data_IF_183620350594
#
_entry.id   IF_183620350594
#
_cell.length_a   1.000
_cell.length_b   1.000
_cell.length_c   1.000
_cell.angle_alpha   90.00
_cell.angle_beta   90.00
_cell.angle_gamma   90.00
#
_symmetry.space_group_name_H-M   'P 1'
#
loop_
_entity.id
_entity.type
_entity.pdbx_description
1 polymer ?
#
# COMPACT_ATOMS: atom_id res chain seq x y z
N UNK A 1 8.84 -0.23 1.73
CA UNK A 1 6.92 0.34 2.01
C UNK A 1 6.60 -0.03 1.43
N UNK A 2 6.33 0.90 0.11
CA UNK A 2 4.79 0.90 -0.66
C UNK A 2 4.50 -0.85 -1.41
N UNK A 3 4.96 -1.91 -1.54
CA UNK A 3 4.86 -3.01 -1.51
C UNK A 3 3.90 -3.55 -0.18
N UNK A 4 4.49 -3.23 0.39
CA UNK A 4 4.27 -3.68 1.70
C UNK A 4 2.82 -2.55 2.26
N UNK A 5 2.22 -1.56 2.04
CA UNK A 5 1.53 -1.02 1.92
C UNK A 5 0.06 -1.18 0.92
N UNK A 6 0.87 -1.34 0.00
CA UNK A 6 -0.09 -2.43 -1.35
C UNK A 6 -0.77 -3.33 -0.56
N UNK A 7 0.33 -4.37 -0.57
CA UNK A 7 -0.27 -5.60 0.32
C UNK A 7 -1.70 -5.63 1.25
N UNK A 8 -1.18 -4.87 1.85
CA UNK A 8 -1.93 -4.42 3.41
C UNK A 8 -3.36 -3.92 2.77
N UNK A 9 -3.50 -3.10 1.58
CA UNK A 9 -4.45 -2.78 0.55
C UNK A 9 -5.22 -3.64 0.21
N UNK A 10 -4.63 -4.69 -0.47
CA UNK A 10 -5.38 -5.08 -1.23
C UNK A 10 -5.69 -6.87 -0.04
N UNK A 11 -5.17 -6.79 1.06
CA UNK A 11 -5.48 -7.88 2.16
C UNK A 11 -7.07 -7.29 2.43
N UNK A 12 -6.79 -6.57 2.74
CA UNK A 12 -8.42 -5.76 2.88
C UNK A 12 -9.67 -5.80 1.70
N UNK A 13 -9.32 -5.99 0.49
CA UNK A 13 -10.34 -6.26 -0.33
C UNK A 13 -10.48 -7.85 -1.15
N UNK A 14 -11.65 -8.58 -0.85
CA UNK A 14 -11.55 -9.54 -1.16
C UNK A 14 -11.82 -9.82 -2.79
N UNK A 15 -10.67 -10.53 -3.48
CA UNK A 15 -10.63 -10.89 -4.48
C UNK A 15 -9.82 -9.74 -5.18
N UNK A 16 -9.38 -9.06 -4.53
CA UNK A 16 -7.72 -8.04 -4.86
C UNK A 16 -6.59 -8.90 -4.52
N UNK A 17 -5.59 -8.76 -5.90
CA UNK A 17 -4.27 -9.80 -5.77
C UNK A 17 -3.55 -8.25 -6.03
N UNK A 18 -2.27 -8.36 -4.93
CA UNK A 18 -0.93 -7.25 -4.79
C UNK A 18 0.37 -8.18 -5.84
N UNK A 19 0.71 -6.96 -6.41
CA UNK A 19 2.17 -8.01 -7.09
C UNK A 19 3.42 -6.74 -6.77
N UNK A 20 4.43 -7.60 -6.71
CA UNK A 20 5.52 -6.64 -6.07
C UNK A 20 5.78 -5.85 -7.28
N UNK A 21 6.19 -4.78 -7.14
CA UNK A 21 7.48 -3.86 -8.45
C UNK A 21 7.81 -4.51 -9.19
N UNK A 22 8.74 -5.97 -9.21
CA UNK A 22 9.16 -6.39 -10.01
C UNK A 22 8.52 -7.22 -10.94
N UNK A 23 7.41 -8.02 -10.09
CA UNK A 23 6.27 -8.35 -10.96
C UNK A 23 5.56 -7.67 -12.09
N UNK A 24 5.58 -6.76 -11.52
CA UNK A 24 4.66 -5.83 -12.53
C UNK A 24 5.65 -5.27 -13.30
N UNK A 25 6.85 -4.84 -13.64
CA UNK A 25 8.14 -5.33 -14.64
C UNK A 25 7.89 -6.04 -15.51
N UNK A 26 7.48 -7.20 -14.88
CA UNK A 26 7.45 -8.56 -15.93
C UNK A 26 6.47 -8.54 -16.38
N UNK A 27 5.54 -8.07 -16.10
CA UNK A 27 4.10 -7.88 -16.88
C UNK A 27 4.47 -7.17 -17.80
N UNK A 28 5.15 -5.83 -17.45
CA UNK A 28 5.16 -4.78 -18.22
C UNK A 28 5.92 -5.18 -19.54
N UNK A 29 6.90 -5.87 -19.15
CA UNK A 29 7.45 -6.14 -20.47
C UNK A 29 6.76 -7.43 -21.74
N UNK A 30 5.49 -8.27 -21.10
CA UNK A 30 5.31 -9.48 -21.25
C UNK A 30 6.01 -10.28 -22.25
N UNK A 31 6.55 -11.13 -21.06
CA UNK A 31 7.63 -11.44 -22.20
C UNK A 31 7.67 -13.81 -20.91
N UNK A 32 6.88 -13.81 -21.82
CA UNK A 32 6.33 -15.15 -21.10
C UNK A 32 7.67 -16.05 -20.26
N UNK A 33 8.66 -16.27 -20.99
CA UNK A 33 9.76 -17.05 -20.48
C UNK A 33 10.21 -16.10 -19.08
N UNK A 34 9.64 -15.13 -18.38
CA UNK A 34 9.73 -14.44 -17.49
C UNK A 34 9.02 -14.90 -16.23
N UNK A 35 7.81 -15.63 -16.48
CA UNK A 35 6.80 -16.01 -15.75
C UNK A 35 6.99 -17.40 -14.62
N UNK A 36 7.31 -16.68 -13.22
CA UNK A 36 7.74 -18.11 -12.46
C UNK A 36 5.79 -18.59 -12.74
N UNK A 37 6.14 -19.72 -11.88
CA UNK A 37 4.79 -20.36 -11.66
C UNK A 37 3.76 -19.95 -10.32
N UNK A 38 4.45 -19.36 -9.29
CA UNK A 38 3.97 -18.50 -8.55
C UNK A 38 2.79 -17.22 -8.73
N UNK A 39 3.93 -16.69 -9.85
CA UNK A 39 3.13 -15.11 -10.48
C UNK A 39 1.84 -15.39 -11.14
N UNK A 40 2.01 -16.67 -11.87
CA UNK A 40 0.87 -17.25 -12.87
C UNK A 40 -0.24 -17.43 -11.76
N UNK A 41 0.31 -18.59 -11.00
CA UNK A 41 -1.25 -18.54 -9.95
C UNK A 41 -1.99 -17.43 -9.31
N UNK A 42 -0.79 -16.66 -8.81
CA UNK A 42 -1.05 -15.08 -8.19
C UNK A 42 -2.37 -14.20 -9.25
N UNK A 43 -1.79 -14.11 -10.73
CA UNK A 43 -2.82 -13.62 -11.78
C UNK A 43 -4.19 -14.47 -12.11
N UNK A 44 -3.34 -15.62 -11.90
CA UNK A 44 -4.83 -16.87 -12.00
C UNK A 44 -6.12 -16.49 -11.18
N UNK A 45 -5.43 -16.33 -10.12
CA UNK A 45 -6.62 -16.91 -8.89
C UNK A 45 -7.04 -15.45 -8.48
N UNK A 46 -6.42 -14.18 -8.95
CA UNK A 46 -7.22 -12.95 -8.88
C UNK A 46 -8.96 -12.66 -9.61
N UNK A 47 -9.35 -11.85 -8.50
CA UNK A 47 -10.81 -12.24 -8.97
C UNK A 47 -11.81 -10.99 -9.30
N UNK A 48 -11.23 -10.03 -8.74
CA UNK A 48 -11.85 -8.45 -8.99
C UNK A 48 -10.52 -7.76 -9.58
N UNK A 49 -9.12 -7.67 -8.75
CA UNK A 49 -8.42 -6.12 -9.06
C UNK A 49 -6.67 -6.70 -9.12
N UNK A 50 -6.36 -6.39 -9.99
CA UNK A 50 -4.26 -6.76 -9.54
C UNK A 50 -4.38 -5.22 -9.55
N UNK A 51 -3.23 -4.99 -8.55
CA UNK A 51 -2.66 -3.81 -7.92
C UNK A 51 -1.04 -3.74 -7.84
N UNK A 52 -0.37 -2.90 -8.46
CA UNK A 52 0.68 -2.71 -8.25
C UNK A 52 1.72 -1.78 -8.34
N UNK A 53 2.82 -1.71 -8.16
CA UNK A 53 3.66 0.03 -8.60
C UNK A 53 4.71 -0.28 -9.55
N UNK A 54 4.53 0.45 -10.28
CA UNK A 54 5.74 0.65 -11.12
C UNK A 54 6.26 2.23 -10.79
N UNK A 55 7.95 1.61 -10.94
CA UNK A 55 9.05 2.29 -10.09
C UNK A 55 10.13 2.55 -11.26
N UNK A 56 10.00 4.12 -11.78
CA UNK A 56 11.05 4.03 -13.07
C UNK A 56 11.40 5.54 -12.96
N UNK A 57 12.98 5.72 -12.55
CA UNK A 57 13.39 7.16 -12.25
C UNK A 57 12.81 8.10 -11.47
N UNK A 58 12.94 7.42 -10.47
CA UNK A 58 12.72 8.02 -8.87
C UNK A 58 11.23 8.25 -9.01
N UNK A 59 10.37 7.73 -9.49
CA UNK A 59 8.80 7.64 -9.45
C UNK A 59 7.95 6.79 -10.31
N UNK A 60 6.92 6.66 -8.54
CA UNK A 60 6.09 5.71 -8.71
C UNK A 60 4.82 5.81 -9.07
N UNK A 61 4.27 5.15 -9.92
CA UNK A 61 2.85 4.89 -10.43
C UNK A 61 2.43 3.64 -10.37
N UNK A 62 1.00 3.72 -9.95
CA UNK A 62 0.05 2.56 -9.70
C UNK A 62 -0.58 1.94 -11.21
N UNK A 63 -0.41 0.56 -11.12
CA UNK A 63 -0.93 -0.38 -11.95
C UNK A 63 -2.07 -0.28 -11.44
N UNK A 64 -3.10 -0.26 -12.12
CA UNK A 64 -4.63 -1.24 -11.62
C UNK A 64 -4.75 -1.67 -13.03
N UNK A 65 -5.37 -3.31 -12.52
CA UNK A 65 -6.03 -3.88 -13.67
C UNK A 65 -7.29 -4.65 -13.01
N UNK A 66 -8.34 -3.70 -13.79
CA UNK A 66 -10.22 -4.19 -13.29
C UNK A 66 -10.76 -6.02 -14.06
N UNK A 67 -10.12 -7.01 -13.56
CA UNK A 67 -10.48 -8.04 -14.09
C UNK A 67 -12.37 -8.42 -13.97
N UNK A 68 -13.20 -7.50 -13.61
CA UNK A 68 -14.66 -7.27 -13.65
C UNK A 68 -14.99 -6.69 -15.06
N UNK A 69 -14.17 -5.50 -14.94
CA UNK A 69 -14.82 -4.83 -16.73
C UNK A 69 -13.18 -4.95 -17.45
N UNK A 70 -12.29 -5.70 -17.65
CA UNK A 70 -11.42 -6.08 -18.25
C UNK A 70 -11.38 -4.62 -18.47
N UNK A 71 -10.13 -3.61 -17.69
CA UNK A 71 -9.68 -2.70 -17.72
C UNK A 71 -8.52 -2.46 -17.28
N UNK A 72 -7.61 -1.59 -17.83
CA UNK A 72 -6.14 -1.75 -17.50
C UNK A 72 -5.87 -0.40 -17.50
N UNK A 73 -5.29 0.14 -16.07
CA UNK A 73 -4.96 1.63 -16.37
C UNK A 73 -3.42 1.73 -15.39
N UNK A 74 -2.54 2.79 -16.01
CA UNK A 74 -1.56 3.12 -15.13
C UNK A 74 -2.31 4.83 -14.47
N UNK A 75 -2.17 5.13 -13.50
CA UNK A 75 -2.16 6.08 -12.50
C UNK A 75 -0.87 6.56 -12.25
N UNK A 76 -0.63 7.71 -12.66
CA UNK A 76 1.23 8.29 -12.99
C UNK A 76 0.41 10.04 -11.64
N UNK A 77 0.85 9.95 -10.95
CA UNK A 77 1.04 11.24 -9.46
C UNK A 77 1.66 12.57 -10.99
N UNK A 78 1.62 12.47 -11.73
CA UNK A 78 2.55 13.88 -12.07
C UNK A 78 1.41 14.04 -13.39
N UNK A 79 0.88 13.22 -14.41
CA UNK A 79 -0.19 13.47 -15.74
C UNK A 79 -0.52 12.04 -15.78
N UNK A 80 -1.46 12.10 -17.06
CA UNK A 80 -2.34 11.44 -17.64
C UNK A 80 -1.08 10.61 -18.35
N UNK A 81 -1.15 8.85 -18.17
CA UNK A 81 -0.14 8.46 -18.83
C UNK A 81 -0.67 7.34 -20.06
N UNK A 82 -1.87 7.57 -20.79
CA UNK A 82 -2.04 7.09 -22.04
C UNK A 82 -1.53 6.19 -23.29
N UNK A 83 -0.61 6.99 -23.24
CA UNK A 83 0.11 5.79 -23.98
C UNK A 83 0.69 4.58 -23.36
N UNK A 84 0.95 5.00 -22.03
CA UNK A 84 1.91 3.78 -21.56
C UNK A 84 0.21 2.76 -21.08
N UNK A 85 -1.09 2.93 -20.95
CA UNK A 85 -2.34 2.27 -20.60
C UNK A 85 -2.50 1.48 -22.00
N UNK A 86 -2.07 2.18 -22.96
CA UNK A 86 -1.89 1.23 -24.58
C UNK A 86 -0.74 0.57 -24.49
N UNK A 87 0.34 0.68 -24.09
CA UNK A 87 1.31 -0.04 -24.18
C UNK A 87 1.65 -1.55 -23.34
N UNK A 88 1.26 -0.93 -21.61
CA UNK A 88 0.61 -2.16 -20.75
C UNK A 88 -0.35 -2.99 -21.01
N UNK A 89 -1.55 -2.85 -21.74
CA UNK A 89 -2.52 -3.41 -22.50
C UNK A 89 -2.26 -4.20 -23.33
N UNK A 90 -1.65 -4.02 -24.66
CA UNK A 90 -1.03 -4.38 -25.39
C UNK A 90 -0.01 -5.78 -25.22
N UNK A 91 0.95 -5.64 -23.92
CA UNK A 91 1.58 -6.70 -23.40
C UNK A 91 0.83 -7.77 -22.47
N UNK A 92 -0.12 -6.92 -21.81
CA UNK A 92 -0.93 -8.02 -20.47
C UNK A 92 -1.73 -8.89 -21.85
N UNK A 93 -2.40 -8.71 -22.88
CA UNK A 93 -3.16 -9.30 -24.30
C UNK A 93 -2.28 -10.15 -24.47
N UNK A 94 -1.12 -9.82 -24.58
CA UNK A 94 0.24 -10.81 -25.97
C UNK A 94 -0.33 -11.89 -24.99
N UNK A 95 -0.02 -11.83 -23.59
CA UNK A 95 0.62 -13.15 -22.41
C UNK A 95 -0.71 -13.62 -21.38
N UNK A 96 -2.12 -12.95 -22.39
CA UNK A 96 -3.40 -13.48 -21.17
C UNK A 96 -3.42 -14.70 -20.79
N UNK A 97 -3.03 -15.30 -21.98
CA UNK A 97 -3.69 -16.96 -21.92
C UNK A 97 -2.88 -17.62 -21.27
N UNK A 98 -1.69 -16.85 -20.71
CA UNK A 98 -1.13 -18.09 -19.48
C UNK A 98 -1.59 -17.78 -17.86
N UNK A 99 -2.21 -17.24 -18.32
CA UNK A 99 -3.45 -16.93 -16.91
C UNK A 99 -4.80 -17.39 -16.78
N UNK A 100 -5.83 -17.09 -18.05
CA UNK A 100 -6.85 -17.42 -18.45
C UNK A 100 -7.67 -16.05 -18.50
N UNK A 101 -7.39 -14.71 -18.83
CA UNK A 101 -8.09 -13.66 -18.78
C UNK A 101 -8.63 -13.39 -20.03
N UNK A 102 -9.43 -12.57 -20.17
CA UNK A 102 -10.42 -12.05 -21.13
C UNK A 102 -9.19 -11.00 -22.01
N UNK A 103 -9.69 -10.34 -22.77
CA UNK A 103 -8.89 -9.24 -24.06
C UNK A 103 -9.35 -8.25 -22.79
N UNK A 104 -7.97 -8.11 -22.60
CA UNK A 104 -8.13 -5.91 -21.81
C UNK A 104 -8.29 -4.93 -22.71
N UNK A 105 -8.94 -4.18 -22.24
CA UNK A 105 -8.85 -2.67 -22.69
C UNK A 105 -8.46 -1.23 -21.88
N UNK A 106 -7.18 -0.50 -22.52
CA UNK A 106 -6.56 0.23 -21.78
C UNK A 106 -7.78 1.76 -21.71
N UNK A 107 -7.81 2.26 -20.40
CA UNK A 107 -8.70 2.98 -20.08
C UNK A 107 -7.67 4.53 -19.12
N UNK A 108 -8.24 5.67 -19.63
CA UNK A 108 -7.73 6.79 -18.44
C UNK A 108 -8.63 7.00 -17.29
N UNK A 109 -8.49 6.91 -16.37
CA UNK A 109 -8.79 7.09 -14.79
C UNK A 109 -8.30 8.60 -14.38
N UNK A 110 -9.60 9.28 -14.46
CA UNK A 110 -8.93 10.68 -13.92
C UNK A 110 -8.29 10.69 -12.50
N UNK A 111 -7.63 11.02 -12.30
CA UNK A 111 -6.99 11.36 -10.48
C UNK A 111 -6.20 12.85 -10.18
N UNK A 112 -6.19 12.92 -8.99
CA UNK A 112 -5.41 13.96 -8.53
C UNK A 112 -3.74 14.19 -8.80
N UNK A 113 -3.53 14.88 -9.24
CA UNK A 113 -1.86 15.18 -9.53
C UNK A 113 -1.20 15.72 -8.42
N UNK A 114 0.11 15.24 -8.20
CA UNK A 114 0.78 16.10 -7.18
C UNK A 114 1.47 17.08 -7.40
N UNK A 115 1.74 17.85 -6.91
CA UNK A 115 1.91 19.45 -6.22
C UNK A 115 3.52 19.67 -5.86
N UNK A 116 3.94 18.23 -5.40
CA UNK A 116 5.52 18.24 -4.98
C UNK A 116 6.19 17.38 -5.63
N UNK A 117 7.64 17.24 -5.44
CA UNK A 117 8.56 16.11 -5.72
C UNK A 117 8.67 15.02 -5.29
N UNK A 118 7.80 14.60 -4.34
CA UNK A 118 8.04 13.40 -3.11
C UNK A 118 7.00 12.50 -2.73
N UNK A 119 5.79 13.14 -3.15
CA UNK A 119 4.06 12.59 -2.73
C UNK A 119 3.97 11.50 -3.91
N UNK A 120 4.25 11.49 -5.02
CA UNK A 120 4.39 9.93 -5.92
C UNK A 120 3.69 8.61 -4.73
N UNK A 121 4.66 8.11 -4.14
CA UNK A 121 4.59 7.11 -3.58
C UNK A 121 3.74 6.97 -2.50
N UNK A 122 3.26 8.32 -2.03
CA UNK A 122 1.83 8.36 -0.96
C UNK A 122 0.66 8.53 -1.66
N UNK A 123 0.59 9.14 -3.26
CA UNK A 123 -0.83 9.02 -3.78
C UNK A 123 -0.86 7.60 -4.46
N UNK A 124 -0.05 6.93 -4.77
CA UNK A 124 -0.15 5.53 -5.25
C UNK A 124 -0.19 4.38 -4.46
N UNK A 125 -0.19 4.63 -2.93
CA UNK A 125 -0.91 3.86 -2.16
C UNK A 125 -2.46 4.54 -1.34
N UNK A 126 -2.70 5.26 -1.70
CA UNK A 126 -4.05 6.35 -1.57
C UNK A 126 -5.22 5.96 -2.83
N UNK A 127 -4.38 5.92 -4.03
CA UNK A 127 -4.75 5.97 -5.12
C UNK A 127 -5.64 4.24 -5.39
N UNK A 128 -4.72 3.45 -4.79
CA UNK A 128 -4.97 1.96 -4.67
C UNK A 128 -6.16 1.42 -3.62
N UNK A 129 -5.91 1.88 -2.70
CA UNK A 129 -7.64 2.16 -1.84
C UNK A 129 -8.74 2.33 -2.27
N UNK A 130 -8.78 3.79 -2.67
CA UNK A 130 -9.92 4.44 -3.33
C UNK A 130 -10.64 3.31 -4.57
N UNK A 131 -9.55 2.99 -5.62
CA UNK A 131 -10.44 2.26 -6.72
C UNK A 131 -10.50 0.85 -6.03
N UNK A 132 -9.93 0.51 -5.07
CA UNK A 132 -10.52 -1.00 -4.54
C UNK A 132 -11.87 -1.00 -3.94
N UNK A 133 -11.89 0.40 -3.43
CA UNK A 133 -13.25 0.79 -2.48
C UNK A 133 -14.11 1.78 -3.20
N UNK A 134 -14.19 1.46 -4.57
CA UNK A 134 -15.05 2.12 -5.89
C UNK A 134 -15.54 3.57 -5.40
N UNK A 135 -14.25 4.63 -4.82
CA UNK A 135 -14.11 5.78 -4.54
C UNK A 135 -14.07 6.68 -5.08
N UNK A 136 -14.06 7.80 -5.24
CA UNK A 136 -13.66 9.17 -5.90
C UNK A 136 -12.17 9.23 -5.57
N UNK A 137 -11.30 9.44 -6.98
CA UNK A 137 -9.47 9.89 -6.47
C UNK A 137 -9.29 11.26 -6.45
N UNK A 138 -10.09 11.99 -6.19
CA UNK A 138 -9.91 13.58 -5.61
C UNK A 138 -9.12 13.75 -4.01
N UNK A 139 -8.21 13.23 -4.56
CA UNK A 139 -6.99 13.39 -3.05
C UNK A 139 -6.76 15.39 -3.37
N UNK A 140 -6.82 15.72 -2.00
CA UNK A 140 -6.06 17.32 -1.71
C UNK A 140 -4.66 17.01 -1.37
N UNK A 141 -3.67 16.84 -2.76
CA UNK A 141 -2.36 17.05 -3.04
C UNK A 141 -1.75 18.21 -2.15
N UNK A 142 -1.95 19.15 -1.50
CA UNK A 142 -1.56 20.00 -0.66
C UNK A 142 -0.02 19.46 0.23
N UNK A 143 0.92 19.62 0.13
CA UNK A 143 2.37 19.19 0.65
C UNK A 143 1.82 18.99 2.03
N UNK A 144 0.78 20.09 3.15
CA UNK A 144 0.57 19.40 4.41
C UNK A 144 -0.45 18.36 4.09
N UNK A 145 -1.01 18.42 3.51
CA UNK A 145 -2.21 17.07 3.68
C UNK A 145 -1.49 15.24 3.23
N UNK A 146 -0.04 16.04 2.38
CA UNK A 146 0.34 14.82 2.00
C UNK A 146 1.40 14.32 2.90
N UNK A 147 1.84 15.40 3.70
CA UNK A 147 2.86 15.02 5.16
C UNK A 147 1.60 14.00 6.13
N UNK A 148 0.47 14.40 6.59
CA UNK A 148 -0.36 13.69 7.26
C UNK A 148 -0.67 12.56 6.69
N UNK A 149 -1.05 12.45 5.81
CA UNK A 149 -0.99 11.43 4.68
C UNK A 149 -0.20 10.04 5.07
N UNK A 150 1.12 10.46 4.67
CA UNK A 150 2.51 10.00 4.78
C UNK A 150 2.68 9.12 6.44
N UNK A 151 2.29 10.10 7.46
CA UNK A 151 2.32 9.76 9.01
C UNK A 151 0.96 8.40 8.97
N UNK A 152 -0.03 8.81 8.60
CA UNK A 152 -1.28 7.69 8.47
C UNK A 152 -0.58 6.51 8.21
N UNK A 153 -0.64 6.33 6.62
CA UNK A 153 0.76 5.47 6.16
C UNK A 153 1.54 5.21 6.50
N UNK A 154 2.19 5.11 7.33
CA UNK A 154 3.16 5.04 8.49
C UNK A 154 2.39 3.65 9.50
N UNK A 155 1.69 4.48 9.81
CA UNK A 155 1.06 4.12 11.42
C UNK A 155 0.13 2.88 10.87
N UNK A 156 -0.40 2.86 9.62
CA UNK A 156 -1.23 1.96 9.17
C UNK A 156 -0.43 0.72 9.28
N UNK A 157 0.96 0.67 8.22
CA UNK A 157 2.36 -0.15 8.43
C UNK A 157 2.65 -0.88 10.04
N UNK A 158 3.15 -0.02 10.77
CA UNK A 158 2.95 0.05 11.77
C UNK A 158 2.20 -0.98 12.67
N UNK A 159 1.37 -0.51 12.82
CA UNK A 159 0.01 -1.83 13.47
C UNK A 159 -0.07 -2.98 13.02
N UNK A 160 0.38 -3.21 11.76
CA UNK A 160 0.12 -4.65 10.85
C UNK A 160 1.55 -5.27 10.93
N UNK A 161 2.92 -4.53 11.19
CA UNK A 161 4.17 -4.80 11.31
C UNK A 161 4.25 -6.29 12.42
N UNK A 162 3.68 -4.93 13.85
CA UNK A 162 4.31 -5.85 15.59
C UNK A 162 3.44 -6.00 15.69
N UNK A 163 2.89 -7.53 16.11
CA UNK A 163 2.50 -7.86 16.79
C UNK A 163 2.16 -7.20 18.09
N UNK A 164 0.76 -6.68 18.53
CA UNK A 164 0.18 -5.80 19.44
C UNK A 164 0.54 -6.52 20.67
N UNK A 165 0.61 -7.76 21.36
CA UNK A 165 0.48 -8.63 22.36
C UNK A 165 2.06 -8.39 23.05
N UNK A 166 2.07 -7.50 24.19
CA UNK A 166 2.64 -7.54 25.26
C UNK A 166 4.16 -6.11 24.47
N UNK A 167 3.88 -5.79 23.57
CA UNK A 167 5.37 -4.68 23.39
C UNK A 167 5.32 -3.39 23.96
N UNK A 168 5.96 -2.83 24.35
CA UNK A 168 6.05 -1.23 24.67
C UNK A 168 6.36 -0.46 22.59
N UNK A 169 5.58 0.24 22.91
CA UNK A 169 5.53 0.70 21.48
C UNK A 169 6.92 1.67 21.09
N UNK A 170 7.40 2.29 22.36
CA UNK A 170 8.26 3.07 22.57
C UNK A 170 9.65 2.73 22.51
N UNK A 171 10.16 1.47 23.49
CA UNK A 171 11.36 0.82 22.88
C UNK A 171 11.45 -0.24 22.62
N UNK A 172 9.98 -1.06 22.43
CA UNK A 172 9.72 -2.09 21.49
C UNK A 172 10.28 -3.65 22.68
N UNK A 173 10.42 -3.39 23.95
CA UNK A 173 10.56 -4.72 25.05
C UNK A 173 9.03 -4.71 24.91
N UNK A 174 9.27 -6.33 25.58
CA UNK A 174 8.35 -7.13 25.61
C UNK A 174 7.89 -6.92 27.12
N UNK A 175 6.48 -7.23 27.62
CA UNK A 175 6.06 -7.39 29.07
C UNK A 175 7.12 -8.89 29.63
N UNK A 176 8.20 -8.81 30.43
CA UNK A 176 9.15 -9.91 30.78
C UNK A 176 7.85 -10.06 32.03
N UNK A 177 7.34 -11.43 32.51
CA UNK A 177 7.45 -11.79 33.20
C UNK A 177 8.41 -11.74 34.19
N UNK A 178 8.17 -11.13 35.25
CA UNK A 178 9.54 -10.37 36.15
C UNK A 178 10.42 -11.60 37.16
N UNK A 179 11.54 -11.19 36.24
CA UNK A 179 12.21 -12.06 37.40
C UNK A 179 12.98 -11.14 38.80
N UNK A 180 12.51 -10.04 38.53
CA UNK A 180 13.18 -8.96 40.07
C UNK A 180 12.20 -8.16 40.93
N UNK A 181 10.94 -8.43 40.07
CA UNK A 181 9.73 -8.27 41.10
C UNK A 181 9.14 -6.09 40.90
N UNK A 182 9.72 -5.81 40.38
CA UNK A 182 9.60 -4.70 39.91
C UNK A 182 8.48 -4.79 38.65
N UNK A 183 7.19 -4.72 38.50
CA UNK A 183 6.26 -3.81 37.47
C UNK A 183 6.85 -3.37 36.51
N UNK A 184 7.24 -3.05 35.40
CA UNK A 184 6.93 -1.96 34.94
C UNK A 184 5.71 -1.60 34.90
N UNK A 185 5.65 0.03 34.75
CA UNK A 185 3.84 0.45 34.70
C UNK A 185 3.72 0.53 33.29
N UNK A 186 2.86 -0.19 32.99
CA UNK A 186 2.08 -0.06 31.43
C UNK A 186 0.79 0.52 31.32
N UNK A 187 0.96 1.65 30.35
CA UNK A 187 0.24 1.75 30.02
C UNK A 187 -0.46 2.15 28.90
N UNK A 188 -1.80 2.22 28.58
CA UNK A 188 -2.35 1.84 27.44
C UNK A 188 -3.25 3.12 26.82
N UNK A 189 -3.14 3.40 25.50
CA UNK A 189 -3.86 4.42 25.02
C UNK A 189 -5.51 4.15 24.85
N UNK A 190 -6.24 4.99 25.42
CA UNK A 190 -7.67 4.45 25.45
C UNK A 190 -8.00 4.53 23.94
N UNK A 191 -7.40 5.23 22.58
CA UNK A 191 -8.10 5.45 21.64
C UNK A 191 -7.61 4.35 20.65
N UNK A 192 -6.27 4.21 20.97
CA UNK A 192 -5.69 2.98 19.74
C UNK A 192 -5.01 1.81 20.16
N UNK A 193 -5.35 1.82 21.48
CA UNK A 193 -5.32 0.54 22.40
C UNK A 193 -3.84 -0.05 22.31
N UNK A 194 -3.10 0.64 22.11
CA UNK A 194 -0.93 0.48 21.78
C UNK A 194 -0.87 0.39 23.45
N UNK A 195 0.01 -0.23 23.94
CA UNK A 195 0.69 -0.33 25.39
C UNK A 195 2.12 0.34 25.36
N UNK A 196 2.27 0.89 26.24
CA UNK A 196 3.90 1.78 26.52
C UNK A 196 4.01 1.42 27.81
N UNK A 197 5.77 1.19 28.03
CA UNK A 197 6.14 1.42 29.35
C UNK A 197 5.52 3.30 29.73
N UNK A 198 5.26 3.40 30.90
CA UNK A 198 5.14 4.81 31.79
C UNK A 198 6.19 5.83 31.85
N UNK A 199 7.40 5.09 31.85
CA UNK A 199 8.55 5.76 31.79
C UNK A 199 9.27 6.16 30.06
N UNK A 200 8.88 5.15 29.39
CA UNK A 200 9.19 5.58 27.54
C UNK A 200 8.22 7.05 27.14
N UNK A 201 7.23 6.68 27.71
CA UNK A 201 6.26 8.22 27.44
C UNK A 201 6.91 9.29 28.38
N UNK A 202 7.54 9.17 29.84
CA UNK A 202 7.45 10.50 30.89
C UNK A 202 9.24 11.01 30.12
N UNK A 203 10.25 9.72 29.38
CA UNK A 203 11.52 10.66 29.25
C UNK A 203 11.51 10.47 27.91
N UNK A 204 10.52 10.76 27.26
CA UNK A 204 10.62 11.64 25.66
C UNK A 204 9.93 12.32 25.37
N UNK A 205 9.56 13.32 26.59
CA UNK A 205 9.31 14.97 26.36
C UNK A 205 7.46 14.70 26.02
N UNK A 206 7.22 13.51 25.50
CA UNK A 206 5.56 13.13 25.25
C UNK A 206 5.01 13.19 26.51
N UNK A 207 3.30 13.90 26.31
CA UNK A 207 2.59 13.70 27.08
C UNK A 207 1.26 13.00 26.63
N UNK A 208 1.34 12.64 25.15
CA UNK A 208 0.51 12.09 24.56
C UNK A 208 1.07 10.69 23.41
N UNK A 209 -0.09 9.96 23.50
CA UNK A 209 0.23 8.61 22.39
C UNK A 209 0.78 9.44 21.61
N UNK A 210 1.72 8.91 20.47
CA UNK A 210 2.29 9.19 18.94
C UNK A 210 1.21 9.03 18.12
N UNK A 211 -0.04 8.56 18.07
CA UNK A 211 -0.52 8.01 17.32
C UNK A 211 -1.87 8.54 17.39
N UNK A 212 -2.45 8.77 18.44
CA UNK A 212 -3.55 9.76 19.02
C UNK A 212 -3.81 10.58 19.41
N UNK A 213 -2.31 11.47 19.79
CA UNK A 213 -2.87 12.61 20.69
C UNK A 213 -3.61 12.43 21.96
N UNK A 214 -3.56 11.57 22.46
CA UNK A 214 -4.45 11.25 24.17
C UNK A 214 -3.83 9.68 24.59
N UNK A 215 -3.67 9.80 26.16
CA UNK A 215 -3.04 8.55 26.68
C UNK A 215 -4.17 8.14 27.06
#
# INVERSE_FOLDING_TARGET
IINALLAAVASQHDGAAFLLHYEVDILFRGVEDQFTAELIDKLHNAKKAIIGTIYRNQHFMLLFVDLERHNVAVLDPLLSSEQLNISICANLNSVRHCFGWHEMQPITIKHSIQQDGNSCGVLVCKFADLLLSDSSLNINSAPREMALSRLELWKTLLLRAVDQENLCWMCGEKEAASHDGAYDNWIQCEKCFIWFHEACIRQSCISTCVFCDRI
#
